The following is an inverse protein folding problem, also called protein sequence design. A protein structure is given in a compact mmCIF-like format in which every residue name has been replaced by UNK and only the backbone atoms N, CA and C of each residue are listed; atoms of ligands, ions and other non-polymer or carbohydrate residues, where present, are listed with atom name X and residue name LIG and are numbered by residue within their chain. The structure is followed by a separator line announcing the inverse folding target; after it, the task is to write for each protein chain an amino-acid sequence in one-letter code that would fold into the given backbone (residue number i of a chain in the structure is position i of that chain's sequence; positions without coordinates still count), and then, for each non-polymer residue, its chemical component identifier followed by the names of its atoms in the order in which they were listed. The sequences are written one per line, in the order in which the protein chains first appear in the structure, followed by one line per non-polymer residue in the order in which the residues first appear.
data_IF_231703868086
#
_entry.id   IF_231703868086
#
_cell.length_a   1.000
_cell.length_b   1.000
_cell.length_c   1.000
_cell.angle_alpha   90.00
_cell.angle_beta   90.00
_cell.angle_gamma   90.00
#
_symmetry.space_group_name_H-M   'P 1'
#
loop_
_entity.id
_entity.type
_entity.pdbx_description
1 polymer ?
#
# COMPACT_ATOMS: atom_id res chain seq x y z
N UNK A 1 22.04 -3.98 18.32
CA UNK A 1 20.70 -4.14 18.06
C UNK A 1 19.65 -3.53 18.94
N UNK A 2 19.17 -2.60 18.94
CA UNK A 2 18.02 -2.62 19.68
C UNK A 2 16.83 -3.03 19.25
N UNK A 3 15.99 -3.84 20.16
CA UNK A 3 14.68 -4.04 19.78
C UNK A 3 13.63 -2.99 19.43
N UNK A 4 14.03 -1.92 20.09
CA UNK A 4 13.41 -0.91 19.79
C UNK A 4 13.57 -0.14 18.28
N UNK A 5 14.85 -0.41 17.31
CA UNK A 5 14.96 -0.48 16.28
C UNK A 5 13.91 -1.22 15.16
N UNK A 6 13.69 -2.65 15.98
CA UNK A 6 13.15 -3.60 15.03
C UNK A 6 11.41 -3.45 15.05
N UNK A 7 11.28 -2.53 16.37
CA UNK A 7 9.82 -2.69 16.25
C UNK A 7 9.98 -1.17 15.81
N UNK A 8 10.15 -0.59 15.54
CA UNK A 8 10.43 1.36 14.86
C UNK A 8 10.01 0.30 13.53
N UNK A 9 10.96 0.01 12.88
CA UNK A 9 10.66 -0.68 11.61
C UNK A 9 9.45 -1.17 11.24
N UNK A 10 8.87 -2.07 12.26
CA UNK A 10 7.92 -2.72 12.50
C UNK A 10 5.85 -1.66 12.35
N UNK A 11 6.69 -0.74 12.94
CA UNK A 11 5.59 0.29 12.80
C UNK A 11 5.57 0.83 11.62
N UNK A 12 6.47 1.11 10.78
CA UNK A 12 7.17 1.91 9.70
C UNK A 12 5.81 0.93 8.81
N UNK A 13 6.52 -0.29 8.82
CA UNK A 13 5.58 -1.45 7.88
C UNK A 13 4.66 -1.22 7.62
N UNK A 14 3.55 -1.53 8.91
CA UNK A 14 2.65 -1.56 9.37
C UNK A 14 1.23 0.29 8.56
N UNK A 15 2.34 1.32 9.06
CA UNK A 15 2.16 2.91 8.01
C UNK A 15 1.79 2.65 6.93
N UNK A 16 3.30 1.58 6.51
CA UNK A 16 2.95 1.70 5.42
C UNK A 16 2.41 1.06 3.94
N UNK A 17 1.49 -0.33 5.01
CA UNK A 17 0.52 -1.01 4.23
C UNK A 17 -0.43 -0.12 4.57
N UNK A 18 -0.78 0.52 5.50
CA UNK A 18 -2.30 1.32 5.66
C UNK A 18 -2.08 2.46 4.62
N UNK A 19 -1.26 2.94 4.22
CA UNK A 19 -0.96 4.19 2.96
C UNK A 19 -1.58 3.51 1.84
N UNK A 20 -0.80 2.62 1.52
CA UNK A 20 -1.31 1.71 0.11
C UNK A 20 -2.52 1.16 0.05
N UNK A 21 -3.23 0.68 1.21
CA UNK A 21 -4.69 0.02 1.14
C UNK A 21 -5.51 1.58 0.98
N UNK A 22 -5.30 2.80 2.08
CA UNK A 22 -5.80 3.54 1.79
C UNK A 22 -5.95 4.35 0.31
N UNK A 23 -4.76 4.08 -0.22
CA UNK A 23 -4.93 5.09 -1.49
C UNK A 23 -5.51 4.09 -3.16
N UNK A 24 -5.22 2.88 -2.21
CA UNK A 24 -5.98 1.75 -3.46
C UNK A 24 -7.58 2.20 -3.49
N UNK A 25 -8.05 2.13 -1.48
CA UNK A 25 -9.43 2.56 -1.45
C UNK A 25 -10.13 4.25 -2.52
N UNK A 26 -9.23 4.93 -1.65
CA UNK A 26 -9.51 6.46 -2.55
C UNK A 26 -9.53 6.48 -4.44
N UNK A 27 -8.32 5.77 -5.00
CA UNK A 27 -8.49 5.67 -6.04
C UNK A 27 -9.40 4.44 -6.90
N UNK A 28 -10.39 3.67 -5.86
CA UNK A 28 -10.50 2.82 -6.68
C UNK A 28 -11.65 2.78 -7.64
N UNK A 29 -12.08 4.14 -7.69
CA UNK A 29 -13.15 4.53 -9.21
C UNK A 29 -12.84 5.64 -9.94
N UNK A 30 -11.28 5.76 -9.91
CA UNK A 30 -10.44 6.35 -11.06
C UNK A 30 -9.94 5.59 -11.80
N UNK A 31 -11.58 5.67 -12.88
CA UNK A 31 -11.47 4.92 -14.31
C UNK A 31 -10.81 5.67 -15.16
N UNK A 32 -10.14 4.97 -16.71
CA UNK A 32 -9.23 6.07 -17.35
C UNK A 32 -9.56 4.97 -18.80
N UNK A 33 -8.70 5.50 -20.00
CA UNK A 33 -9.05 4.59 -21.05
C UNK A 33 -8.15 3.33 -21.16
N UNK A 34 -8.79 2.07 -22.31
CA UNK A 34 -8.04 1.30 -22.02
C UNK A 34 -6.52 1.77 -22.54
N UNK A 35 -5.25 0.44 -22.81
CA UNK A 35 -4.20 0.97 -23.52
C UNK A 35 -3.91 1.30 -24.86
N UNK A 36 -4.94 0.80 -25.60
CA UNK A 36 -5.36 0.40 -27.27
C UNK A 36 -6.28 1.68 -27.68
N UNK A 37 -6.58 2.46 -26.39
CA UNK A 37 -7.36 3.62 -26.93
C UNK A 37 -6.70 4.88 -27.92
N UNK A 38 -7.45 4.94 -28.65
CA UNK A 38 -6.99 5.68 -29.80
C UNK A 38 -7.81 7.41 -29.89
N UNK A 39 -7.17 8.33 -29.39
CA UNK A 39 -7.87 9.35 -29.12
C UNK A 39 -7.90 10.20 -30.09
N UNK A 40 -9.28 10.82 -31.04
CA UNK A 40 -9.00 11.38 -32.23
C UNK A 40 -7.81 12.51 -31.97
N UNK A 41 -7.55 13.26 -32.92
CA UNK A 41 -6.61 14.13 -33.47
C UNK A 41 -7.61 15.30 -33.25
N UNK A 42 -6.41 15.78 -32.32
CA UNK A 42 -6.51 17.11 -31.25
C UNK A 42 -7.75 16.88 -29.83
N UNK A 43 -8.04 15.69 -29.40
CA UNK A 43 -9.07 15.67 -28.46
C UNK A 43 -7.53 15.85 -26.92
N UNK A 44 -7.99 16.47 -25.68
CA UNK A 44 -7.14 16.27 -24.65
C UNK A 44 -7.15 15.07 -24.55
N UNK A 45 -5.65 14.47 -23.68
CA UNK A 45 -5.20 13.37 -23.39
C UNK A 45 -6.62 12.56 -22.15
N UNK A 46 -6.49 11.22 -23.03
CA UNK A 46 -7.60 10.27 -22.26
C UNK A 46 -6.87 9.93 -20.76
N UNK A 47 -7.51 10.10 -19.87
CA UNK A 47 -7.19 9.72 -18.19
C UNK A 47 -6.98 8.39 -18.05
N UNK A 48 -5.86 8.38 -17.31
CA UNK A 48 -5.46 6.98 -17.46
C UNK A 48 -6.34 6.13 -15.98
N UNK A 49 -6.53 5.14 -16.11
CA UNK A 49 -7.37 4.48 -14.84
C UNK A 49 -5.75 4.02 -13.49
N UNK A 50 -6.50 4.26 -12.59
CA UNK A 50 -5.34 3.79 -11.38
C UNK A 50 -4.92 2.87 -11.50
N UNK A 51 -3.37 2.25 -11.49
CA UNK A 51 -3.02 1.34 -10.90
C UNK A 51 -2.74 0.73 -9.04
N UNK A 52 -3.46 -0.17 -8.88
CA UNK A 52 -3.42 -0.44 -7.57
C UNK A 52 -2.37 -0.99 -7.22
N UNK A 53 -2.00 -0.37 -5.71
CA UNK A 53 -0.21 -0.62 -5.48
C UNK A 53 -0.34 -1.96 -4.64
N UNK A 54 0.64 -2.42 -4.34
CA UNK A 54 1.02 -3.99 -3.83
C UNK A 54 2.23 -3.40 -2.95
N UNK A 55 1.97 -3.62 -1.44
CA UNK A 55 3.49 -3.89 -0.43
C UNK A 55 3.92 -4.97 0.18
N UNK A 56 4.93 -5.40 -0.79
CA UNK A 56 5.74 -6.63 -0.16
C UNK A 56 6.90 -6.01 1.47
N UNK A 57 6.61 -6.98 2.27
CA UNK A 57 7.43 -6.69 3.47
C UNK A 57 8.56 -7.58 3.36
N UNK A 58 9.90 -7.29 3.64
CA UNK A 58 11.62 -7.90 3.28
C UNK A 58 12.35 -8.16 4.60
N UNK A 59 12.61 -9.10 5.17
CA UNK A 59 13.49 -9.04 6.22
C UNK A 59 14.84 -8.05 6.11
N UNK A 60 15.15 -7.74 7.02
CA UNK A 60 16.51 -7.08 6.81
C UNK A 60 17.20 -7.98 7.31
N UNK A 61 18.18 -7.95 6.95
CA UNK A 61 19.62 -9.06 7.67
C UNK A 61 20.48 -8.06 8.97
N UNK A 62 20.67 -8.62 9.54
CA UNK A 62 21.42 -8.04 11.06
C UNK A 62 22.68 -6.99 10.20
N UNK A 63 23.27 -7.25 9.04
CA UNK A 63 24.14 -5.95 9.00
C UNK A 63 23.75 -4.89 8.35
N UNK A 64 22.52 -4.77 8.30
CA UNK A 64 21.64 -3.69 7.84
C UNK A 64 20.54 -2.85 9.04
N UNK A 65 20.87 -3.75 10.06
CA UNK A 65 19.86 -3.00 11.73
C UNK A 65 19.04 -4.00 11.55
N UNK A 66 18.48 -5.14 11.07
CA UNK A 66 17.86 -6.15 11.11
C UNK A 66 16.39 -5.02 10.67
N UNK A 67 15.02 -5.76 11.42
CA UNK A 67 13.94 -5.52 10.99
C UNK A 67 13.18 -6.20 9.61
N UNK A 68 12.19 -4.92 9.37
CA UNK A 68 11.51 -4.94 8.06
C UNK A 68 11.78 -4.08 7.62
N UNK A 69 11.86 -3.97 6.01
CA UNK A 69 11.42 -3.43 4.74
C UNK A 69 10.66 -3.44 4.40
N UNK A 70 10.02 -2.59 3.51
CA UNK A 70 9.23 -2.08 2.86
C UNK A 70 9.36 -1.98 1.44
N UNK A 71 8.51 -2.72 0.26
CA UNK A 71 8.20 -2.58 -0.99
C UNK A 71 7.34 -1.94 -1.74
N UNK A 72 7.24 -1.21 -2.33
CA UNK A 72 5.71 -0.81 -2.99
C UNK A 72 6.07 -1.12 -4.50
N UNK A 73 4.96 -2.10 -5.27
CA UNK A 73 5.24 -2.07 -6.48
C UNK A 73 3.68 -1.96 -7.03
N UNK A 74 3.33 -1.75 -8.12
CA UNK A 74 1.84 -1.92 -8.57
C UNK A 74 1.36 -3.29 -9.07
N UNK A 75 0.36 -3.48 -8.86
CA UNK A 75 -0.08 -4.51 -9.09
C UNK A 75 -0.26 -5.25 -10.69
N UNK A 76 0.44 -6.81 -10.68
CA UNK A 76 0.77 -6.94 -12.28
C UNK A 76 -0.74 -7.03 -12.85
N UNK A 77 -1.88 -7.36 -11.98
CA UNK A 77 -3.54 -7.15 -12.36
C UNK A 77 -4.40 -5.91 -12.06
N UNK A 78 -3.49 -5.03 -11.54
CA UNK A 78 -4.35 -3.96 -10.94
C UNK A 78 -5.60 -3.20 -12.03
N UNK A 79 -5.93 -3.29 -13.38
CA UNK A 79 -6.79 -2.68 -14.14
C UNK A 79 -7.75 -3.86 -14.69
N UNK A 80 -9.17 -4.09 -14.83
CA UNK A 80 -10.09 -4.54 -15.61
C UNK A 80 -10.54 -4.00 -16.30
N UNK A 81 -11.34 -4.31 -17.16
CA UNK A 81 -12.42 -3.81 -18.11
C UNK A 81 -13.46 -3.68 -17.90
N UNK A 82 -14.52 -2.74 -18.11
CA UNK A 82 -15.41 -2.47 -17.54
C UNK A 82 -16.06 -1.68 -18.73
N UNK A 83 -18.24 -2.27 -18.90
CA UNK A 83 -18.50 -1.57 -19.85
C UNK A 83 -19.17 -0.12 -19.63
N UNK A 84 -18.86 1.16 -20.04
CA UNK A 84 -19.35 2.10 -19.88
C UNK A 84 -19.24 3.32 -20.93
N UNK A 85 -20.34 3.27 -21.85
CA UNK A 85 -20.19 3.67 -22.86
C UNK A 85 -20.46 5.26 -23.10
N UNK A 86 -20.93 5.81 -21.93
CA UNK A 86 -20.91 7.23 -21.67
C UNK A 86 -20.08 7.67 -21.71
N UNK A 87 -18.67 7.24 -21.63
CA UNK A 87 -17.18 7.50 -20.82
C UNK A 87 -16.75 8.47 -22.24
N UNK A 88 -16.18 9.09 -22.23
CA UNK A 88 -15.46 10.38 -23.28
C UNK A 88 -14.48 9.31 -24.14
N UNK A 89 -13.78 8.70 -23.18
CA UNK A 89 -12.71 7.81 -23.41
C UNK A 89 -12.96 6.69 -23.38
N UNK A 90 -14.40 5.78 -23.66
CA UNK A 90 -14.44 4.63 -24.20
C UNK A 90 -14.04 4.01 -25.02
N UNK A 91 -13.82 3.06 -25.47
CA UNK A 91 -13.16 2.10 -26.74
C UNK A 91 -14.29 2.26 -27.97
N UNK A 92 -14.00 1.15 -28.89
CA UNK A 92 -15.50 1.33 -29.45
C UNK A 92 -16.21 0.75 -29.65
N UNK A 93 -16.19 -0.28 -28.68
CA UNK A 93 -16.72 -1.01 -27.73
C UNK A 93 -17.92 -0.99 -26.76
N UNK A 94 -17.31 0.62 -26.37
CA UNK A 94 -17.93 0.89 -25.12
C UNK A 94 -17.45 0.72 -24.13
N UNK A 95 -16.13 0.15 -24.22
CA UNK A 95 -15.13 -0.53 -22.55
C UNK A 95 -14.35 0.84 -22.01
N UNK A 96 -13.90 0.99 -20.98
CA UNK A 96 -12.83 1.32 -20.27
C UNK A 96 -12.38 0.77 -19.12
N UNK A 97 -11.20 1.05 -18.77
CA UNK A 97 -9.85 0.47 -17.81
C UNK A 97 -10.53 1.10 -16.42
N UNK A 98 -11.00 0.02 -15.44
CA UNK A 98 -11.36 0.20 -14.08
C UNK A 98 -10.04 -0.20 -13.30
N UNK A 99 -10.06 0.66 -12.21
CA UNK A 99 -9.00 -0.53 -10.77
C UNK A 99 -9.62 -0.83 -10.17
N UNK A 100 -8.95 -2.65 -10.27
CA UNK A 100 -9.07 -4.38 -9.83
C UNK A 100 -9.08 -3.99 -8.40
N UNK A 101 -9.92 -3.20 -7.50
CA UNK A 101 -9.59 -2.84 -6.43
C UNK A 101 -10.82 -3.63 -5.67
N UNK A 102 -11.23 -4.56 -4.51
CA UNK A 102 -11.79 -4.87 -3.86
C UNK A 102 -11.76 -4.07 -2.54
N UNK A 103 -12.94 -3.40 -2.25
CA UNK A 103 -12.96 -2.73 -1.13
C UNK A 103 -13.34 -3.63 0.50
N UNK A 104 -13.38 -4.46 0.39
CA UNK A 104 -13.63 -5.82 1.67
C UNK A 104 -12.00 -6.20 1.82
N UNK A 105 -11.53 -6.84 1.01
CA UNK A 105 -9.89 -7.09 1.12
C UNK A 105 -9.23 -5.52 1.49
N UNK A 106 -9.48 -4.18 0.75
CA UNK A 106 -8.61 -3.27 1.51
C UNK A 106 -8.95 -2.99 3.01
N UNK A 107 -10.03 -3.36 3.56
CA UNK A 107 -10.72 -3.21 4.86
C UNK A 107 -10.40 -3.99 5.81
N UNK A 108 -9.68 -5.25 5.14
CA UNK A 108 -8.97 -6.10 5.77
C UNK A 108 -7.53 -5.54 5.65
N UNK A 109 -7.17 -5.53 4.85
CA UNK A 109 -5.65 -5.05 5.21
C UNK A 109 -5.49 -3.81 6.19
N UNK A 110 -6.07 -2.96 6.62
CA UNK A 110 -6.25 -1.98 7.06
C UNK A 110 -6.19 -2.36 8.33
N UNK A 111 -7.48 -3.13 8.73
CA UNK A 111 -7.40 -3.70 10.49
C UNK A 111 -6.12 -4.73 10.59
N UNK A 112 -5.68 -5.59 9.51
CA UNK A 112 -4.03 -6.25 9.60
C UNK A 112 -3.01 -5.16 10.04
N UNK A 113 -2.98 -4.33 9.05
CA UNK A 113 -1.77 -3.35 9.34
C UNK A 113 -1.69 -2.21 10.91
N UNK A 114 -3.49 -2.04 11.13
CA UNK A 114 -3.65 -1.53 12.49
C UNK A 114 -3.23 -2.33 14.11
N UNK A 115 -3.67 -3.93 13.71
CA UNK A 115 -3.10 -4.51 14.53
C UNK A 115 -1.51 -4.96 14.66
N UNK A 116 -0.83 -4.77 13.41
CA UNK A 116 0.68 -4.66 13.00
C UNK A 116 1.48 -4.11 13.84
N UNK A 117 0.55 -2.49 13.73
CA UNK A 117 1.22 -1.56 14.12
C UNK A 117 1.22 -1.76 15.85
N UNK A 118 -0.22 -2.04 16.11
CA UNK A 118 -0.58 -1.88 17.97
C UNK A 118 0.72 -2.65 18.72
N UNK A 119 0.63 -3.94 17.80
CA UNK A 119 2.02 -4.97 18.39
C UNK A 119 3.17 -4.60 18.45
N UNK A 120 3.30 -3.62 17.04
CA UNK A 120 4.97 -2.97 17.42
C UNK A 120 5.36 -2.06 18.40
N UNK A 121 4.13 -1.64 18.38
CA UNK A 121 4.37 -0.58 20.32
C UNK A 121 4.02 -0.94 21.03
N UNK A 122 3.99 -2.09 21.46
CA UNK A 122 3.74 -3.02 22.73
C UNK A 122 5.61 -3.38 22.91
N UNK A 123 6.03 -4.05 21.74
CA UNK A 123 7.19 -4.63 21.53
C UNK A 123 8.33 -3.23 22.30
N UNK A 124 8.11 -1.85 20.97
CA UNK A 124 8.61 -0.72 21.63
C UNK A 124 8.38 -0.55 23.37
N UNK A 125 7.58 -0.78 23.45
CA UNK A 125 7.10 -0.18 25.24
C UNK A 125 7.76 -1.19 26.29
N UNK A 126 8.11 -2.10 26.33
CA UNK A 126 8.55 -2.84 26.96
C UNK A 126 10.30 -3.14 26.70
N UNK A 127 10.53 -2.63 25.72
CA UNK A 127 12.17 -2.34 25.05
C UNK A 127 12.51 -1.17 25.96
N UNK A 128 11.75 0.07 25.99
CA UNK A 128 12.12 1.23 26.66
C UNK A 128 12.04 0.80 28.09
N UNK A 129 11.41 0.27 28.90
CA UNK A 129 10.95 -0.36 30.37
C UNK A 129 12.44 -1.25 29.87
N UNK A 130 12.88 -2.25 29.57
CA UNK A 130 13.84 -3.18 29.71
C UNK A 130 14.98 -2.16 29.67
N UNK A 131 15.13 -1.17 28.88
CA UNK A 131 16.44 -0.21 28.54
C UNK A 131 16.11 0.79 30.25
N UNK A 132 15.43 0.94 30.82
CA UNK A 132 15.47 1.86 31.35
C UNK A 132 15.59 1.48 33.34
N UNK A 133 15.49 -0.28 33.00
CA UNK A 133 15.75 -1.42 34.33
C UNK A 133 17.53 -1.32 34.33
N UNK A 134 17.52 -1.99 32.74
CA UNK A 134 19.03 -2.06 32.94
C UNK A 134 19.88 -0.45 33.61
N UNK A 135 19.51 0.35 33.09
CA UNK A 135 20.40 1.95 33.45
C UNK A 135 20.39 1.92 34.69
N UNK A 136 19.26 1.55 35.53
CA UNK A 136 19.38 1.73 36.92
C UNK A 136 20.18 0.50 37.72
N UNK A 137 20.40 -0.69 37.09
CA UNK A 137 20.96 -1.32 37.92
C UNK A 137 22.53 -1.21 37.59
N UNK A 138 22.95 -0.50 36.91
CA UNK A 138 24.06 0.31 36.42
C UNK A 138 24.57 1.63 37.25
N UNK A 139 23.77 2.06 38.52
CA UNK A 139 24.26 2.90 39.38
C UNK A 139 23.92 2.72 40.60
#
# INVERSE_FOLDING_TARGET
MSVINIAASGMAAAMARLNVSAQNVANSQSNGALPDFQATAGAAPAPTAYAPLQLSQLSLPLSQGGGVGTQVTTSPNGQQTTYDPSASYADSRGLVATPNVDPAIEAVNQIEALNQFKASVNVFKVGEEMMAAALKLTV
#
